data_IF_206472056301
#
_entry.id   IF_206472056301
#
_cell.length_a   1.000
_cell.length_b   1.000
_cell.length_c   1.000
_cell.angle_alpha   90.00
_cell.angle_beta   90.00
_cell.angle_gamma   90.00
#
_symmetry.space_group_name_H-M   'P 1'
#
loop_
_entity.id
_entity.type
_entity.pdbx_description
1 polymer ?
#
# COMPACT_ATOMS: atom_id res chain seq x y z
N UNK A 1 -31.09 -39.18 -0.40
CA UNK A 1 -30.63 -38.21 -1.35
C UNK A 1 -30.77 -37.00 -1.07
N UNK A 2 -29.82 -37.05 0.10
CA UNK A 2 -29.13 -35.75 0.47
C UNK A 2 -28.12 -35.53 0.24
N UNK A 3 -27.78 -33.97 -0.07
CA UNK A 3 -26.07 -33.74 -0.15
C UNK A 3 -25.19 -33.62 -1.50
N UNK A 4 -25.59 -32.43 -1.87
CA UNK A 4 -24.97 -31.81 -3.14
C UNK A 4 -24.16 -30.13 -2.85
N UNK A 5 -25.84 -30.10 -2.58
CA UNK A 5 -25.68 -27.87 -2.31
C UNK A 5 -25.32 -27.44 -1.29
N UNK A 6 -24.92 -28.30 0.07
CA UNK A 6 -23.88 -27.83 1.09
C UNK A 6 -22.68 -28.05 1.05
N UNK A 7 -21.82 -28.83 0.26
CA UNK A 7 -20.28 -28.23 0.15
C UNK A 7 -19.87 -26.83 -0.24
N UNK A 8 -21.12 -26.68 -1.55
CA UNK A 8 -19.85 -25.35 -2.04
C UNK A 8 -20.26 -23.82 -1.45
N UNK A 9 -21.28 -24.07 -0.29
CA UNK A 9 -21.10 -22.42 0.60
C UNK A 9 -20.39 -22.90 0.95
N UNK A 10 -19.38 -24.06 1.66
CA UNK A 10 -18.42 -24.25 3.31
C UNK A 10 -17.10 -23.51 1.97
N UNK A 11 -16.59 -24.01 1.14
CA UNK A 11 -15.53 -23.72 0.63
C UNK A 11 -15.32 -22.17 0.20
N UNK A 12 -16.50 -21.71 -0.31
CA UNK A 12 -16.37 -19.90 -1.05
C UNK A 12 -15.78 -19.05 0.62
N UNK A 13 -16.76 -19.86 1.96
CA UNK A 13 -16.74 -19.20 2.97
C UNK A 13 -15.31 -19.80 3.75
N UNK A 14 -14.80 -20.96 3.44
CA UNK A 14 -13.40 -21.20 4.68
C UNK A 14 -12.23 -20.28 3.97
N UNK A 15 -12.01 -19.90 2.45
CA UNK A 15 -11.27 -18.95 1.70
C UNK A 15 -11.40 -17.17 2.23
N UNK A 16 -12.89 -16.90 2.72
CA UNK A 16 -13.64 -15.65 3.31
C UNK A 16 -12.75 -15.42 4.97
N UNK A 17 -13.13 -16.03 5.57
CA UNK A 17 -12.53 -16.58 7.02
C UNK A 17 -10.97 -17.15 7.34
N UNK A 18 -10.05 -17.14 6.29
CA UNK A 18 -8.93 -17.32 6.55
C UNK A 18 -8.53 -16.36 7.48
N UNK A 19 -8.47 -15.41 8.41
CA UNK A 19 -7.92 -14.60 9.67
C UNK A 19 -6.77 -15.70 10.36
N UNK A 20 -5.72 -16.16 9.30
CA UNK A 20 -4.17 -16.32 9.88
C UNK A 20 -3.85 -14.54 10.49
N UNK A 21 -3.77 -14.92 11.35
CA UNK A 21 -2.84 -13.77 11.69
C UNK A 21 -1.35 -13.49 10.82
N UNK A 22 -1.45 -12.62 10.09
CA UNK A 22 -0.61 -12.45 8.31
C UNK A 22 0.47 -11.84 9.20
N UNK A 23 1.37 -12.75 8.86
CA UNK A 23 3.24 -12.43 9.12
C UNK A 23 3.44 -11.36 7.87
N UNK A 24 3.98 -10.67 8.85
CA UNK A 24 4.55 -9.66 8.16
C UNK A 24 6.16 -9.72 7.55
N UNK A 25 6.54 -10.07 6.31
CA UNK A 25 8.48 -10.33 6.20
C UNK A 25 9.02 -9.16 6.60
N UNK A 26 10.64 -9.09 6.83
CA UNK A 26 11.38 -8.00 7.07
C UNK A 26 11.25 -6.42 6.66
N UNK A 27 10.49 -6.76 5.36
CA UNK A 27 10.34 -5.18 5.03
C UNK A 27 8.67 -4.78 4.71
N UNK A 28 7.94 -4.94 6.06
CA UNK A 28 7.09 -5.06 6.61
C UNK A 28 5.43 -4.99 5.61
N UNK A 29 5.72 -5.99 4.72
CA UNK A 29 4.50 -6.55 3.46
C UNK A 29 4.09 -7.93 4.05
N UNK A 30 2.95 -7.80 3.94
CA UNK A 30 2.50 -9.37 3.97
C UNK A 30 3.07 -10.42 3.39
N UNK A 31 2.51 -11.51 4.00
CA UNK A 31 2.82 -12.91 3.02
C UNK A 31 2.31 -13.04 1.67
N UNK A 32 2.58 -13.60 0.86
CA UNK A 32 2.35 -13.05 -0.84
C UNK A 32 2.34 -11.55 -0.95
N UNK A 33 2.73 -10.66 -0.29
CA UNK A 33 3.22 -9.22 -1.29
C UNK A 33 4.54 -9.37 -1.36
N UNK A 34 4.90 -8.52 -2.11
CA UNK A 34 6.02 -7.69 -2.86
C UNK A 34 6.54 -5.92 -2.14
N UNK A 35 7.43 -6.43 -1.69
CA UNK A 35 8.10 -4.40 -1.50
C UNK A 35 8.67 -4.49 -2.58
N UNK A 36 8.41 -2.92 -2.70
CA UNK A 36 9.15 -1.86 -3.29
C UNK A 36 8.73 -0.80 -2.66
N UNK A 37 9.89 0.20 -1.96
CA UNK A 37 10.31 1.64 -2.07
C UNK A 37 9.29 1.62 -0.66
N UNK A 38 7.79 2.30 -0.65
CA UNK A 38 7.12 2.77 0.48
C UNK A 38 6.20 1.43 0.50
N UNK A 39 5.98 1.10 -0.74
CA UNK A 39 4.74 0.05 -0.98
C UNK A 39 4.63 -1.42 -1.02
N UNK A 40 3.39 -2.08 -0.86
CA UNK A 40 3.39 -3.23 -0.46
C UNK A 40 2.50 -3.80 -2.38
N UNK A 41 3.48 -4.41 -3.21
CA UNK A 41 1.95 -4.76 -4.34
C UNK A 41 1.82 -6.49 -3.91
N UNK A 42 0.68 -6.94 -4.74
CA UNK A 42 -0.04 -8.09 -4.96
C UNK A 42 -0.30 -8.43 -6.03
N UNK A 43 -0.01 -9.13 -6.81
CA UNK A 43 -0.93 -9.61 -8.20
C UNK A 43 -1.47 -10.81 -7.90
N UNK A 44 -2.54 -10.78 -7.95
CA UNK A 44 -3.68 -11.85 -7.99
C UNK A 44 -4.42 -12.44 -9.06
N UNK A 45 -4.00 -13.83 -9.89
CA UNK A 45 -4.16 -14.42 -10.54
C UNK A 45 -5.46 -14.90 -10.93
N UNK A 46 -6.68 -14.03 -10.76
CA UNK A 46 -7.97 -14.60 -10.91
C UNK A 46 -8.74 -13.63 -12.26
N UNK A 47 -9.25 -14.68 -12.85
CA UNK A 47 -10.25 -14.05 -13.88
C UNK A 47 -11.29 -12.74 -13.58
N UNK A 48 -11.61 -11.85 -13.60
CA UNK A 48 -12.75 -11.21 -12.98
C UNK A 48 -12.82 -9.84 -14.27
N UNK A 49 -13.84 -8.87 -13.98
CA UNK A 49 -13.79 -7.51 -14.28
C UNK A 49 -13.31 -6.96 -13.51
N UNK A 50 -13.05 -5.35 -14.11
CA UNK A 50 -12.70 -4.71 -13.40
C UNK A 50 -12.94 -4.45 -12.14
N UNK A 51 -14.60 -4.00 -11.81
CA UNK A 51 -15.15 -3.86 -10.75
C UNK A 51 -14.72 -4.67 -9.39
N UNK A 52 -15.31 -5.86 -9.87
CA UNK A 52 -14.74 -7.16 -8.94
C UNK A 52 -12.92 -6.90 -8.81
N UNK A 53 -11.98 -6.96 -9.48
CA UNK A 53 -10.54 -6.90 -8.80
C UNK A 53 -10.31 -5.61 -8.21
N UNK A 54 -11.07 -4.21 -8.32
CA UNK A 54 -11.46 -3.28 -7.27
C UNK A 54 -11.65 -3.25 -6.26
N UNK A 55 -12.82 -4.21 -6.10
CA UNK A 55 -13.64 -4.60 -4.63
C UNK A 55 -12.65 -5.82 -4.40
N UNK A 56 -11.87 -6.57 -4.92
CA UNK A 56 -10.86 -7.10 -3.75
C UNK A 56 -9.54 -6.65 -3.51
N UNK A 57 -9.44 -5.64 -4.24
CA UNK A 57 -8.26 -4.99 -3.62
C UNK A 57 -8.78 -4.20 -2.35
N UNK A 58 -10.25 -3.30 -2.33
CA UNK A 58 -10.39 -2.39 -1.07
C UNK A 58 -10.65 -3.73 0.24
N UNK A 59 -10.99 -5.19 -0.56
CA UNK A 59 -11.19 -5.82 1.06
C UNK A 59 -10.33 -6.38 1.13
N UNK A 60 -8.71 -6.24 1.13
CA UNK A 60 -7.32 -6.39 1.57
C UNK A 60 -7.08 -5.26 2.20
N UNK A 61 -7.59 -4.05 2.26
CA UNK A 61 -7.20 -2.97 2.88
C UNK A 61 -6.42 -1.89 1.79
N UNK A 62 -6.23 -2.11 0.44
CA UNK A 62 -5.71 -1.89 -0.26
C UNK A 62 -6.22 -1.20 -1.55
N UNK A 63 -5.86 -0.96 -2.80
CA UNK A 63 -6.19 -0.22 -3.86
C UNK A 63 -5.66 -1.05 -5.39
N UNK A 64 -6.62 -0.56 -6.44
CA UNK A 64 -5.81 -1.21 -7.60
C UNK A 64 -4.27 -0.52 -7.67
N UNK A 65 -3.28 -0.96 -8.54
CA UNK A 65 -2.03 -0.36 -8.40
C UNK A 65 -2.23 1.27 -9.40
N UNK A 66 -1.33 1.77 -8.84
CA UNK A 66 -1.10 3.00 -9.80
C UNK A 66 0.41 3.30 -10.18
N UNK A 67 0.66 3.19 -11.35
CA UNK A 67 2.15 3.94 -11.62
C UNK A 67 2.40 4.99 -12.07
N UNK A 68 3.68 5.25 -11.36
CA UNK A 68 4.30 6.82 -11.60
C UNK A 68 5.40 6.97 -12.80
N UNK A 69 6.18 5.95 -13.21
CA UNK A 69 7.46 6.05 -13.42
C UNK A 69 7.51 4.46 -14.38
N UNK A 70 8.58 4.65 -15.31
CA UNK A 70 8.56 3.57 -16.40
C UNK A 70 9.25 2.52 -15.47
N UNK A 71 10.18 3.06 -14.63
CA UNK A 71 10.78 1.37 -13.70
C UNK A 71 10.29 0.97 -12.44
N UNK A 72 8.25 1.88 -12.24
CA UNK A 72 7.54 0.82 -11.39
C UNK A 72 6.79 0.23 -12.70
N UNK A 73 6.58 0.57 -14.00
CA UNK A 73 5.84 -0.49 -14.20
C UNK A 73 6.65 -1.42 -14.34
N UNK A 74 7.82 -1.73 -15.20
CA UNK A 74 8.54 -2.82 -15.42
C UNK A 74 8.73 -3.34 -14.16
N UNK A 75 8.85 -3.34 -13.02
CA UNK A 75 8.82 -4.27 -11.67
C UNK A 75 7.46 -4.83 -11.76
N UNK A 76 6.32 -4.47 -12.14
CA UNK A 76 4.99 -4.99 -11.47
C UNK A 76 5.32 -5.95 -13.06
N UNK A 77 5.22 -5.68 -13.94
CA UNK A 77 5.52 -6.71 -14.95
C UNK A 77 6.25 -7.85 -14.77
N UNK A 78 8.04 -7.87 -13.92
CA UNK A 78 8.10 -8.64 -13.74
C UNK A 78 7.97 -9.46 -12.47
N UNK A 79 7.51 -8.55 -11.77
CA UNK A 79 6.08 -10.05 -10.59
C UNK A 79 4.93 -10.47 -11.59
N UNK A 80 3.98 -9.90 -12.79
CA UNK A 80 3.33 -10.70 -13.56
C UNK A 80 4.25 -12.16 -14.59
N UNK A 81 5.08 -11.49 -14.56
CA UNK A 81 6.14 -12.56 -15.40
C UNK A 81 6.29 -13.87 -14.31
N UNK A 82 6.87 -13.59 -13.42
CA UNK A 82 7.42 -14.46 -12.47
C UNK A 82 6.17 -15.06 -11.90
N UNK A 83 4.96 -15.40 -11.92
CA UNK A 83 3.71 -15.60 -11.25
C UNK A 83 3.41 -16.41 -12.39
N UNK A 84 3.68 -16.26 -13.77
CA UNK A 84 3.50 -17.36 -14.85
C UNK A 84 1.90 -17.07 -15.21
N UNK A 85 1.63 -15.38 -15.00
CA UNK A 85 0.02 -14.69 -15.36
C UNK A 85 -0.56 -15.23 -16.61
N UNK A 86 -1.15 -15.60 -16.82
CA UNK A 86 -1.99 -15.97 -18.42
C UNK A 86 -2.20 -14.82 -19.18
N UNK A 87 -1.46 -14.65 -20.34
CA UNK A 87 -2.17 -13.48 -21.14
C UNK A 87 -0.96 -12.09 -20.73
N UNK A 88 0.10 -12.03 -19.55
CA UNK A 88 0.71 -11.24 -18.80
C UNK A 88 -0.48 -10.01 -19.36
N UNK A 89 -1.24 -9.96 -18.64
CA UNK A 89 -2.02 -8.51 -18.80
C UNK A 89 -2.91 -8.46 -17.33
N UNK A 90 -2.86 -7.29 -16.67
CA UNK A 90 -3.52 -7.36 -15.46
C UNK A 90 -4.07 -5.69 -15.49
N UNK A 91 -5.23 -6.00 -14.83
CA UNK A 91 -6.30 -4.54 -14.16
C UNK A 91 -5.29 -3.50 -13.25
N UNK A 92 -5.29 -2.10 -13.37
CA UNK A 92 -4.86 -1.59 -13.03
C UNK A 92 -4.97 0.04 -12.60
N UNK A 93 -5.19 0.71 -11.69
CA UNK A 93 -6.24 1.21 -10.78
C UNK A 93 -6.62 2.38 -11.45
N UNK A 94 -6.37 3.44 -13.14
CA UNK A 94 -6.91 4.12 -13.00
C UNK A 94 -8.29 4.22 -13.56
N UNK A 95 -9.41 5.83 -13.41
CA UNK A 95 -10.64 5.95 -13.37
C UNK A 95 -10.50 7.12 -14.82
N UNK A 96 -11.60 7.51 -15.28
CA UNK A 96 -11.48 8.52 -16.05
C UNK A 96 -12.14 9.65 -14.91
N UNK A 97 -11.88 10.87 -15.45
CA UNK A 97 -13.04 12.10 -14.67
C UNK A 97 -13.26 13.03 -15.75
N UNK A 98 -14.54 14.17 -15.48
CA UNK A 98 -14.41 15.30 -16.46
C UNK A 98 -15.42 14.15 -17.46
N UNK A 99 -15.87 15.26 -18.19
CA UNK A 99 -17.04 14.75 -19.29
C UNK A 99 -16.59 14.38 -20.35
N UNK A 100 -17.15 13.78 -21.39
CA UNK A 100 -17.03 13.13 -22.37
C UNK A 100 -16.10 13.78 -23.56
N UNK A 101 -16.43 15.30 -23.66
CA UNK A 101 -15.14 15.95 -24.41
C UNK A 101 -13.71 16.25 -23.72
N UNK A 102 -13.35 16.55 -22.50
CA UNK A 102 -12.31 16.12 -21.65
C UNK A 102 -11.48 15.15 -20.31
N UNK A 103 -11.98 14.02 -21.14
CA UNK A 103 -11.98 12.48 -20.33
C UNK A 103 -10.05 12.70 -19.83
N UNK A 104 -9.98 12.79 -18.47
CA UNK A 104 -8.75 12.98 -17.85
C UNK A 104 -8.91 11.11 -17.72
N UNK A 105 -7.78 10.57 -17.10
CA UNK A 105 -7.31 9.58 -15.98
C UNK A 105 -7.02 9.80 -14.63
N UNK A 106 -7.51 9.36 -13.77
CA UNK A 106 -6.94 9.65 -12.27
C UNK A 106 -6.48 8.56 -11.62
N UNK A 107 -5.40 7.95 -10.81
CA UNK A 107 -5.76 6.75 -10.23
C UNK A 107 -6.43 6.76 -9.00
N UNK A 108 -6.67 5.58 -8.66
CA UNK A 108 -7.96 5.48 -7.67
C UNK A 108 -7.25 5.34 -6.25
N UNK A 109 -5.88 5.46 -6.46
CA UNK A 109 -5.52 5.61 -4.99
C UNK A 109 -4.96 7.35 -4.57
N UNK A 110 -5.64 8.40 -5.63
CA UNK A 110 -5.53 9.49 -5.32
C UNK A 110 -4.62 10.24 -5.19
N UNK A 111 -3.42 9.84 -6.14
CA UNK A 111 -2.13 10.56 -6.13
C UNK A 111 -2.41 11.50 -7.16
N UNK A 112 -3.73 11.78 -7.91
CA UNK A 112 -3.65 12.66 -9.17
C UNK A 112 -3.58 12.11 -10.46
N UNK A 113 -3.40 12.88 -11.68
CA UNK A 113 -3.02 12.49 -12.96
C UNK A 113 -2.74 11.77 -12.97
N UNK A 114 -2.30 11.02 -14.38
CA UNK A 114 -1.48 9.66 -14.44
C UNK A 114 -0.67 10.45 -15.81
N UNK A 115 0.15 10.12 -15.54
CA UNK A 115 1.64 11.14 -16.16
C UNK A 115 2.14 10.11 -17.31
N UNK A 116 1.86 8.75 -17.42
CA UNK A 116 2.07 8.24 -18.70
C UNK A 116 0.68 7.72 -19.44
N UNK A 117 -0.57 8.55 -18.81
CA UNK A 117 -2.00 8.57 -19.59
C UNK A 117 -2.07 9.94 -19.95
N UNK A 118 -1.15 11.01 -20.04
CA UNK A 118 -1.27 12.57 -20.81
C UNK A 118 -1.93 12.61 -22.10
N UNK A 119 -1.17 12.11 -22.83
CA UNK A 119 -1.22 11.98 -24.25
C UNK A 119 -2.23 11.30 -24.52
N UNK A 120 -3.27 10.03 -24.08
CA UNK A 120 -4.01 9.32 -24.64
C UNK A 120 -5.06 9.90 -24.53
N UNK A 121 -5.48 9.87 -26.07
CA UNK A 121 -7.20 10.55 -26.02
C UNK A 121 -8.03 9.40 -26.62
N UNK A 122 -9.05 9.28 -25.43
CA UNK A 122 -10.02 8.60 -25.73
C UNK A 122 -10.88 8.28 -26.69
N UNK A 123 -11.18 7.09 -27.44
CA UNK A 123 -12.11 6.83 -28.40
C UNK A 123 -13.50 8.03 -27.88
N UNK A 124 -14.43 8.17 -28.65
CA UNK A 124 -15.48 8.90 -28.85
C UNK A 124 -16.66 7.73 -28.42
N UNK A 125 -16.44 6.75 -28.77
CA UNK A 125 -17.58 5.72 -28.55
C UNK A 125 -17.76 4.69 -27.70
N UNK A 126 -16.75 4.49 -26.61
CA UNK A 126 -16.97 3.60 -25.48
C UNK A 126 -17.43 4.83 -24.14
N UNK A 127 -18.34 4.26 -23.86
CA UNK A 127 -18.97 5.19 -22.41
C UNK A 127 -18.12 4.71 -20.86
N UNK A 128 -17.63 3.45 -20.83
CA UNK A 128 -16.79 2.88 -19.57
C UNK A 128 -15.79 2.09 -20.36
N UNK A 129 -14.40 3.09 -20.06
CA UNK A 129 -13.14 2.35 -20.42
C UNK A 129 -12.64 1.97 -18.85
N UNK A 130 -11.60 1.18 -18.56
CA UNK A 130 -10.85 0.70 -18.01
C UNK A 130 -9.38 0.45 -18.27
N UNK A 131 -8.71 0.35 -17.34
CA UNK A 131 -7.03 0.29 -17.50
C UNK A 131 -6.39 -0.69 -17.29
N UNK A 132 -5.44 -1.16 -18.12
CA UNK A 132 -4.41 -2.65 -18.21
C UNK A 132 -3.39 -2.22 -18.57
N UNK A 133 -2.34 -3.23 -17.84
CA UNK A 133 -0.67 -3.44 -18.29
C UNK A 133 -0.60 -4.59 -19.00
N UNK A 134 -0.27 -3.98 -20.12
CA UNK A 134 0.60 -5.51 -21.08
C UNK A 134 1.87 -6.13 -20.82
N UNK A 135 1.97 -7.45 -21.70
CA UNK A 135 3.71 -7.63 -21.48
C UNK A 135 4.70 -6.99 -21.43
N UNK A 136 4.33 -5.83 -22.76
CA UNK A 136 5.12 -5.16 -23.45
C UNK A 136 5.71 -3.23 -22.54
N UNK A 137 5.04 -3.41 -21.07
CA UNK A 137 4.28 -2.23 -20.44
C UNK A 137 3.66 -1.24 -21.40
N UNK A 138 2.83 -1.34 -22.56
CA UNK A 138 1.96 -0.67 -23.08
C UNK A 138 0.43 -0.91 -21.92
N UNK A 139 0.20 0.38 -21.92
CA UNK A 139 -0.98 0.47 -21.13
C UNK A 139 -2.21 0.56 -22.12
N UNK A 140 -3.24 -0.52 -21.88
CA UNK A 140 -4.60 -0.65 -22.94
C UNK A 140 -5.58 -0.15 -22.00
N UNK A 141 -6.50 -0.04 -22.69
CA UNK A 141 -7.92 1.08 -22.85
C UNK A 141 -8.80 -0.20 -22.84
N UNK A 142 -9.48 -0.71 -22.01
CA UNK A 142 -10.18 -2.06 -22.34
C UNK A 142 -11.66 -1.64 -22.07
N UNK A 143 -12.84 -2.35 -22.49
CA UNK A 143 -13.82 -2.58 -21.67
C UNK A 143 -14.55 -2.89 -20.50
N UNK A 144 -14.75 -2.26 -19.22
CA UNK A 144 -14.69 -2.33 -17.88
C UNK A 144 -15.45 -4.26 -17.94
N UNK A 145 -16.31 -4.44 -18.44
CA UNK A 145 -16.75 -5.89 -19.16
C UNK A 145 -15.77 -6.84 -19.14
N UNK A 146 -15.20 -7.12 -19.80
CA UNK A 146 -14.24 -7.85 -19.83
C UNK A 146 -13.41 -8.33 -18.89
N UNK A 147 -12.87 -9.66 -18.90
CA UNK A 147 -12.31 -9.99 -17.73
C UNK A 147 -11.20 -10.40 -17.96
N UNK A 148 -9.71 -9.99 -17.31
CA UNK A 148 -8.35 -10.05 -17.27
C UNK A 148 -8.05 -11.53 -16.67
N UNK A 149 -7.00 -12.16 -16.66
CA UNK A 149 -6.45 -13.32 -16.22
C UNK A 149 -5.92 -12.97 -14.38
N UNK A 150 -5.64 -11.07 -14.23
CA UNK A 150 -5.25 -10.67 -13.40
C UNK A 150 -5.27 -9.43 -12.90
N UNK A 151 -4.73 -9.25 -11.81
CA UNK A 151 -5.30 -7.54 -11.24
C UNK A 151 -3.96 -7.27 -10.12
N UNK A 152 -3.09 -6.42 -9.81
CA UNK A 152 -2.89 -5.72 -9.18
C UNK A 152 -2.82 -4.86 -8.22
N UNK A 153 -2.75 -5.29 -6.74
CA UNK A 153 -3.40 -4.08 -5.86
C UNK A 153 -1.89 -3.94 -4.81
N UNK A 154 -2.12 -2.67 -4.51
CA UNK A 154 -0.94 -1.87 -3.95
C UNK A 154 -1.46 -0.98 -2.45
N UNK A 155 -0.41 -0.99 -1.99
CA UNK A 155 -0.77 -0.35 -0.48
C UNK A 155 0.61 0.06 0.09
N UNK A 156 -0.05 1.06 0.77
CA UNK A 156 1.72 1.94 2.11
C UNK A 156 1.76 0.69 2.60
N UNK A 157 3.52 0.73 2.92
CA UNK A 157 4.20 -0.03 4.50
C UNK A 157 3.54 1.23 5.52
N UNK A 158 3.01 0.43 6.67
CA UNK A 158 3.19 0.95 8.00
C UNK A 158 4.29 0.60 8.59
N UNK A 159 4.99 1.46 8.64
CA UNK A 159 6.16 1.78 9.58
C UNK A 159 6.42 1.82 10.67
N UNK A 160 6.24 0.89 11.65
CA UNK A 160 6.27 1.47 13.31
C UNK A 160 7.52 1.54 14.11
N UNK A 161 7.82 2.53 14.85
CA UNK A 161 8.92 2.79 15.08
C UNK A 161 8.50 2.94 16.80
N UNK A 162 9.39 2.35 17.38
CA UNK A 162 9.07 2.26 19.13
C UNK A 162 10.28 3.35 19.79
N UNK A 163 10.44 4.29 20.28
CA UNK A 163 11.61 5.05 20.79
C UNK A 163 11.88 4.36 21.96
N UNK A 164 13.36 3.83 21.88
CA UNK A 164 14.39 2.89 23.23
C UNK A 164 14.09 3.83 24.55
N UNK A 165 13.84 2.87 25.32
CA UNK A 165 14.03 4.15 26.74
C UNK A 165 15.44 4.91 27.08
N UNK A 166 15.47 5.84 26.71
CA UNK A 166 16.51 6.89 26.28
C UNK A 166 16.81 7.52 28.06
N UNK A 167 17.59 6.60 28.45
CA UNK A 167 17.99 7.08 30.16
C UNK A 167 19.69 7.71 29.55
N UNK A 168 19.44 9.02 28.94
CA UNK A 168 20.36 9.72 28.17
C UNK A 168 21.09 10.65 29.61
N UNK A 169 22.22 10.44 30.26
CA UNK A 169 22.58 12.13 31.38
C UNK A 169 23.49 11.95 30.48
N UNK A 170 22.66 13.44 30.16
CA UNK A 170 22.70 14.50 29.43
C UNK A 170 24.38 15.35 29.65
N UNK A 171 25.08 15.67 29.31
CA UNK A 171 26.04 16.69 29.50
C UNK A 171 27.38 16.55 28.22
N UNK A 172 27.36 15.60 27.40
CA UNK A 172 28.40 15.79 26.47
C UNK A 172 28.42 15.72 24.87
N UNK A 173 27.08 15.22 24.06
CA UNK A 173 26.12 14.88 23.01
C UNK A 173 25.57 15.63 22.65
N UNK A 174 25.29 16.53 23.28
CA UNK A 174 24.69 18.13 22.54
C UNK A 174 24.96 19.33 21.56
N UNK A 175 26.55 19.07 21.56
CA UNK A 175 27.33 20.48 20.78
C UNK A 175 28.26 20.02 19.16
N UNK A 176 27.88 19.04 19.06
CA UNK A 176 28.82 18.80 17.66
C UNK A 176 28.11 18.03 16.69
N UNK A 177 27.32 17.09 16.59
CA UNK A 177 26.90 16.59 15.55
C UNK A 177 25.40 17.28 14.80
N UNK A 178 24.87 17.60 13.82
CA UNK A 178 23.62 17.74 13.26
C UNK A 178 22.65 16.38 14.07
N UNK A 179 21.43 17.02 14.53
CA UNK A 179 20.63 16.23 15.12
C UNK A 179 19.86 15.49 14.04
N UNK A 180 19.86 15.65 12.93
CA UNK A 180 19.01 14.78 11.52
C UNK A 180 19.89 13.70 11.50
N UNK A 181 21.25 13.30 12.12
CA UNK A 181 22.11 12.05 11.74
C UNK A 181 21.92 10.98 12.64
N UNK A 182 21.55 11.49 14.04
CA UNK A 182 21.85 10.46 14.91
C UNK A 182 20.02 9.84 15.59
N UNK A 183 19.06 10.67 14.91
CA UNK A 183 17.95 9.65 14.96
C UNK A 183 17.69 8.57 14.44
N UNK A 184 18.09 8.34 12.88
CA UNK A 184 18.14 6.95 12.00
C UNK A 184 19.59 6.27 12.77
N UNK A 185 20.51 6.36 13.35
CA UNK A 185 21.64 5.44 13.78
C UNK A 185 20.87 4.68 14.97
N UNK A 186 19.78 5.35 15.70
CA UNK A 186 19.14 4.61 16.81
C UNK A 186 18.07 3.90 16.51
N UNK A 187 16.86 4.12 15.61
CA UNK A 187 15.97 3.25 14.84
C UNK A 187 16.45 1.89 14.45
N UNK A 188 16.54 1.38 14.80
CA UNK A 188 16.86 -0.14 14.14
C UNK A 188 15.80 -0.37 13.24
N UNK A 189 16.42 -0.81 11.72
CA UNK A 189 15.05 -1.48 10.83
C UNK A 189 14.41 -2.42 12.25
N UNK A 190 12.85 -1.69 11.33
CA UNK A 190 11.80 -1.92 12.39
C UNK A 190 11.68 -3.61 12.95
N UNK A 191 12.04 -3.58 13.96
CA UNK A 191 11.90 -5.45 14.45
C UNK A 191 9.84 -5.21 14.33
N UNK A 192 9.61 -6.04 13.04
CA UNK A 192 8.82 -6.18 12.70
C UNK A 192 7.89 -7.59 13.23
N UNK A 193 8.45 -7.91 15.01
CA UNK A 193 7.82 -8.38 15.47
C UNK A 193 6.49 -7.91 15.95
N UNK A 194 5.45 -8.99 16.07
CA UNK A 194 4.36 -8.75 16.23
C UNK A 194 3.62 -8.43 17.28
N UNK A 195 3.76 -7.50 17.23
CA UNK A 195 2.76 -6.28 18.15
C UNK A 195 1.41 -6.83 18.39
N UNK A 196 0.81 -7.31 19.15
CA UNK A 196 -0.58 -7.46 19.66
C UNK A 196 -1.28 -5.83 20.18
N UNK A 197 -1.60 -5.56 19.10
CA UNK A 197 -2.24 -4.16 19.18
C UNK A 197 -3.93 -4.17 19.84
N UNK A 198 -3.86 -5.28 20.20
CA UNK A 198 -5.34 -5.79 20.43
C UNK A 198 -5.27 -5.70 22.29
N UNK A 199 -4.12 -6.52 23.39
CA UNK A 199 -3.63 -6.68 24.62
C UNK A 199 -3.40 -5.45 25.26
N UNK A 200 -2.88 -4.69 24.57
CA UNK A 200 -1.97 -3.53 25.41
C UNK A 200 -2.99 -1.73 25.38
N UNK A 201 -3.34 -1.38 26.66
CA UNK A 201 -3.66 -0.15 26.33
C UNK A 201 -3.04 0.78 25.57
N UNK A 202 -2.70 0.82 24.21
CA UNK A 202 -2.57 1.75 23.29
C UNK A 202 -3.70 2.26 22.46
N UNK A 203 -3.16 3.83 22.72
CA UNK A 203 -3.84 4.75 22.60
C UNK A 203 -3.66 5.92 21.33
N UNK A 204 -4.20 6.37 20.64
CA UNK A 204 -3.97 6.95 19.56
C UNK A 204 -4.47 8.50 20.32
N UNK A 205 -2.92 8.83 19.60
CA UNK A 205 -2.61 10.48 20.25
C UNK A 205 -2.93 11.44 19.14
N UNK A 206 -2.52 11.61 18.21
CA UNK A 206 -2.47 12.52 17.00
C UNK A 206 -1.99 11.70 15.16
N UNK A 207 -3.04 11.97 14.40
CA UNK A 207 -2.07 11.74 13.28
C UNK A 207 -1.91 13.20 12.53
N UNK A 208 -0.49 13.13 11.86
CA UNK A 208 -0.26 14.36 11.39
C UNK A 208 0.65 14.32 10.38
N UNK A 209 0.37 14.95 9.19
CA UNK A 209 1.11 15.35 7.67
C UNK A 209 2.80 15.42 8.12
N UNK A 210 3.73 14.56 7.45
CA UNK A 210 5.01 15.25 7.94
C UNK A 210 5.53 14.23 6.52
N UNK A 211 6.71 15.43 5.90
CA UNK A 211 7.63 15.23 5.24
C UNK A 211 8.49 14.12 5.69
N UNK A 212 9.34 14.03 6.05
CA UNK A 212 10.46 13.55 6.73
C UNK A 212 9.90 12.80 7.84
N UNK A 213 10.22 11.25 7.82
CA UNK A 213 9.91 10.11 9.07
C UNK A 213 10.55 10.74 10.51
N UNK A 214 11.64 11.28 10.19
CA UNK A 214 12.40 12.75 11.69
C UNK A 214 11.54 13.51 12.14
N UNK A 215 10.58 13.75 11.18
CA UNK A 215 9.55 14.52 11.30
C UNK A 215 8.64 14.63 12.62
N UNK A 216 7.97 12.84 12.61
CA UNK A 216 7.19 12.12 12.97
C UNK A 216 7.89 11.80 14.60
N UNK A 217 9.37 11.24 14.63
CA UNK A 217 10.10 11.27 15.77
C UNK A 217 10.08 12.19 16.59
N UNK A 218 10.48 13.65 16.00
CA UNK A 218 10.16 15.07 16.72
C UNK A 218 8.95 15.05 17.70
N UNK A 219 7.88 15.14 16.48
CA UNK A 219 6.65 15.04 17.09
C UNK A 219 6.34 14.23 18.29
N UNK A 220 6.47 12.95 18.05
CA UNK A 220 6.47 12.06 19.40
C UNK A 220 6.87 12.63 20.37
N UNK A 221 8.35 12.70 20.18
CA UNK A 221 9.19 13.43 21.51
C UNK A 221 8.80 14.43 22.04
N UNK A 222 8.16 16.01 21.66
CA UNK A 222 7.52 16.94 22.18
C UNK A 222 6.07 16.28 22.64
N UNK A 223 5.62 15.14 22.41
CA UNK A 223 4.74 14.87 23.35
C UNK A 223 4.79 13.78 24.54
N UNK A 224 4.89 14.27 25.96
CA UNK A 224 5.58 13.35 26.65
C UNK A 224 4.92 11.83 26.85
N UNK A 225 3.32 12.02 26.35
CA UNK A 225 2.12 10.28 26.36
C UNK A 225 3.17 9.29 25.33
N UNK A 226 3.81 10.34 24.31
CA UNK A 226 4.33 9.14 23.16
C UNK A 226 5.12 8.38 23.37
N UNK A 227 4.74 6.93 22.96
CA UNK A 227 5.92 5.95 22.88
C UNK A 227 6.33 5.21 21.94
N UNK A 228 5.42 5.46 20.76
CA UNK A 228 5.60 5.08 19.54
C UNK A 228 4.59 5.44 18.22
N UNK A 229 5.02 5.47 17.29
CA UNK A 229 4.48 6.49 16.22
C UNK A 229 4.56 5.22 15.16
N UNK A 230 3.89 5.28 13.95
CA UNK A 230 3.69 4.89 12.93
C UNK A 230 3.44 5.95 11.56
N UNK A 231 4.32 5.35 11.15
CA UNK A 231 4.75 6.09 9.46
C UNK A 231 4.25 5.75 8.00
N UNK A 232 3.15 6.17 7.66
CA UNK A 232 2.83 5.33 6.10
C UNK A 232 2.65 6.32 4.98
N UNK A 233 2.18 6.05 3.72
CA UNK A 233 2.47 6.93 2.61
C UNK A 233 1.03 7.53 2.52
N UNK A 234 0.94 8.81 2.70
CA UNK A 234 -0.22 9.94 2.24
C UNK A 234 -0.66 9.51 1.14
N UNK A 235 0.48 10.21 0.61
CA UNK A 235 0.22 10.47 -1.48
C UNK A 235 0.85 9.42 -1.83
N UNK A 236 0.40 8.54 -2.33
CA UNK A 236 1.07 7.42 -3.45
C UNK A 236 2.25 7.97 -4.57
N UNK A 237 2.34 9.42 -5.12
CA UNK A 237 2.73 10.07 -5.76
C UNK A 237 4.52 9.70 -5.05
N UNK A 238 5.40 9.48 -5.24
CA UNK A 238 6.47 9.09 -4.78
C UNK A 238 6.98 9.42 -3.02
N UNK A 239 5.61 8.90 -2.37
CA UNK A 239 5.65 9.43 -0.65
C UNK A 239 5.91 10.90 -0.06
N UNK A 240 5.53 12.03 -1.05
CA UNK A 240 6.36 13.39 -0.44
C UNK A 240 5.62 13.78 0.38
N UNK A 241 4.28 12.99 1.01
CA UNK A 241 3.35 13.31 2.50
C UNK A 241 3.18 12.17 2.87
N UNK A 242 3.66 11.88 3.97
CA UNK A 242 3.45 10.98 5.09
C UNK A 242 2.32 11.20 5.87
N UNK A 243 1.84 10.17 6.78
CA UNK A 243 0.89 10.18 7.61
C UNK A 243 1.69 9.62 8.99
N UNK A 244 2.11 10.54 9.87
CA UNK A 244 2.27 9.79 11.14
C UNK A 244 1.39 9.54 12.05
N UNK A 245 1.26 8.60 12.60
CA UNK A 245 0.16 8.40 13.55
C UNK A 245 1.45 7.87 15.30
N UNK A 246 0.67 8.92 15.83
CA UNK A 246 1.40 9.24 16.71
C UNK A 246 0.41 7.99 17.92
N UNK A 247 1.51 7.44 18.81
CA UNK A 247 0.48 6.29 19.88
C UNK A 247 1.13 6.60 21.31
N UNK A 248 0.54 6.05 22.30
CA UNK A 248 0.83 6.21 23.83
C UNK A 248 0.67 4.59 23.99
N UNK A 249 1.05 4.17 25.24
CA UNK A 249 0.60 2.50 25.71
C UNK A 249 1.32 1.34 25.21
N UNK A 250 2.34 1.54 24.44
CA UNK A 250 2.97 0.66 24.35
C UNK A 250 3.78 -0.06 25.42
N UNK A 251 3.83 -1.06 26.25
CA UNK A 251 4.55 -1.35 27.27
C UNK A 251 5.74 -2.38 26.17
N UNK A 252 6.76 -1.53 26.22
CA UNK A 252 8.07 -2.53 25.45
C UNK A 252 8.56 -3.56 27.25
N UNK A 253 8.26 -4.69 26.68
CA UNK A 253 9.07 -5.95 27.70
C UNK A 253 10.62 -6.20 27.33
#
# INVERSE_FOLDING_TARGET
MKSVAHFLTVWIWAEIYSTTSETLGPEGCQTAWFHRNDYCYHVINARVHFDSAKAICDLKGSVLTSLWDQDEAEFVLKLLNELDVKERMAWIGAVPTGGVVNKKWVWLDGSGSVELLKDFQSPEVTDELCVSLAEDSTILFLDCDVTLNAFICKKPVQKLYVPDGMNVTSEFMYLNKNPEQTIFERLRPPILEKINMETSGVHHLATVDVIHETDCAFKCYTIGECNAFVVTCKSSRKCNVRLCSLMAGFDVF
#
